data_IF_300629983526
#
_entry.id   IF_300629983526
#
_cell.length_a   1.000
_cell.length_b   1.000
_cell.length_c   1.000
_cell.angle_alpha   90.00
_cell.angle_beta   90.00
_cell.angle_gamma   90.00
#
_symmetry.space_group_name_H-M   'P 1'
#
loop_
_entity.id
_entity.type
_entity.pdbx_description
1 polymer ?
#
# COMPACT_ATOMS: atom_id res chain seq x y z
N UNK A 1 10.76 -9.99 -20.85
CA UNK A 1 10.98 -9.42 -19.74
C UNK A 1 10.04 -10.28 -18.58
N UNK A 2 10.49 -11.23 -18.06
CA UNK A 2 9.25 -11.87 -16.79
C UNK A 2 9.39 -11.03 -15.61
N UNK A 3 8.54 -11.10 -15.14
CA UNK A 3 7.82 -11.89 -14.10
C UNK A 3 6.00 -12.10 -14.27
N UNK A 4 5.60 -13.34 -14.73
CA UNK A 4 4.30 -13.36 -14.01
C UNK A 4 2.64 -12.49 -13.87
N UNK A 5 2.25 -12.75 -14.90
CA UNK A 5 1.04 -12.88 -14.56
C UNK A 5 -0.10 -13.68 -13.83
N UNK A 6 0.30 -13.26 -12.56
CA UNK A 6 -0.41 -14.05 -11.13
C UNK A 6 -1.84 -13.90 -11.31
N UNK A 7 -2.43 -15.01 -11.63
CA UNK A 7 -3.96 -15.81 -11.56
C UNK A 7 -3.95 -15.73 -10.02
N UNK A 8 -3.10 -14.71 -9.15
CA UNK A 8 -3.40 -14.38 -7.79
C UNK A 8 -4.97 -13.46 -7.63
N UNK A 9 -5.45 -13.33 -6.46
CA UNK A 9 -6.68 -12.43 -6.11
C UNK A 9 -6.34 -11.02 -6.16
N UNK A 10 -6.61 -10.41 -6.86
CA UNK A 10 -6.87 -8.84 -6.98
C UNK A 10 -6.59 -8.11 -5.95
N UNK A 11 -5.36 -7.25 -6.03
CA UNK A 11 -4.82 -6.39 -4.98
C UNK A 11 -5.68 -5.52 -4.53
N UNK A 12 -5.80 -5.24 -3.47
CA UNK A 12 -6.26 -4.20 -2.89
C UNK A 12 -5.83 -2.79 -2.83
N UNK A 13 -6.75 -2.10 -3.30
CA UNK A 13 -5.95 -0.45 -3.65
C UNK A 13 -6.73 0.25 -2.56
N UNK A 14 -6.24 1.13 -2.04
CA UNK A 14 -6.59 2.01 -1.23
C UNK A 14 -5.98 3.30 -1.63
N UNK A 15 -7.07 4.00 -1.91
CA UNK A 15 -6.61 5.13 -2.21
C UNK A 15 -6.90 6.86 -1.14
N UNK A 16 -5.78 6.89 -0.21
CA UNK A 16 -5.99 7.76 0.69
C UNK A 16 -6.09 9.59 0.80
N UNK A 17 -5.67 9.78 -0.18
CA UNK A 17 -5.87 11.29 -0.94
C UNK A 17 -6.99 11.58 -0.48
N UNK A 18 -8.68 11.29 -0.59
CA UNK A 18 -9.24 11.98 0.19
C UNK A 18 -9.34 12.04 1.53
N UNK A 19 -8.78 11.15 1.94
CA UNK A 19 -8.55 11.13 3.85
C UNK A 19 -8.15 12.34 4.28
N UNK A 20 -6.80 12.10 3.64
CA UNK A 20 -6.06 13.24 4.02
C UNK A 20 -6.33 14.49 3.16
N UNK A 21 -7.63 14.73 2.38
CA UNK A 21 -7.77 15.94 2.22
C UNK A 21 -8.99 16.57 2.69
N UNK A 22 -9.47 15.71 3.80
CA UNK A 22 -10.57 15.35 4.82
C UNK A 22 -9.94 16.26 6.01
N UNK A 23 -8.56 15.96 6.06
CA UNK A 23 -7.70 16.24 7.53
C UNK A 23 -7.77 15.39 8.64
N UNK A 24 -8.09 14.04 7.75
CA UNK A 24 -8.05 12.58 8.60
C UNK A 24 -6.62 11.98 8.70
N UNK A 25 -6.10 11.16 9.60
CA UNK A 25 -5.48 10.03 9.75
C UNK A 25 -5.12 8.98 8.80
N UNK A 26 -5.16 8.31 7.47
CA UNK A 26 -5.15 7.40 6.81
C UNK A 26 -5.03 6.28 7.15
N UNK A 27 -3.66 6.00 8.46
CA UNK A 27 -2.97 4.93 9.63
C UNK A 27 -3.89 3.47 9.46
N UNK A 28 -5.07 3.96 10.20
CA UNK A 28 -6.24 3.16 10.82
C UNK A 28 -7.07 2.53 9.86
N UNK A 29 -7.36 3.00 8.74
CA UNK A 29 -7.40 2.59 7.14
C UNK A 29 -6.92 1.56 6.23
N UNK A 30 -5.15 2.16 6.27
CA UNK A 30 -4.55 1.45 5.79
C UNK A 30 -3.96 0.41 6.37
N UNK A 31 -4.11 -0.33 8.63
CA UNK A 31 -3.64 -1.19 9.26
C UNK A 31 -5.33 -2.23 8.75
N UNK A 32 -6.43 -1.64 8.70
CA UNK A 32 -7.63 -2.49 8.28
C UNK A 32 -7.57 -3.21 6.89
N UNK A 33 -6.91 -2.47 6.22
CA UNK A 33 -6.71 -2.96 4.79
C UNK A 33 -5.71 -4.21 5.17
N UNK A 34 -4.43 -3.79 5.71
CA UNK A 34 -3.41 -5.31 5.88
C UNK A 34 -3.90 -6.28 5.84
N UNK A 35 -5.10 -6.10 7.65
CA UNK A 35 -5.31 -7.39 8.14
C UNK A 35 -6.29 -7.95 7.34
N UNK A 36 -6.83 -7.20 6.23
CA UNK A 36 -7.98 -7.95 5.28
C UNK A 36 -7.27 -8.50 4.38
N UNK A 37 -6.12 -8.69 4.06
CA UNK A 37 -5.44 -8.88 3.08
C UNK A 37 -5.37 -10.30 2.96
N UNK A 38 -5.75 -11.04 2.41
CA UNK A 38 -5.72 -12.86 2.03
C UNK A 38 -4.05 -12.98 1.03
N UNK A 39 -3.75 -14.45 1.49
CA UNK A 39 -2.69 -14.91 1.13
C UNK A 39 -2.31 -15.00 -0.18
N UNK A 40 -1.60 -14.17 -0.71
CA UNK A 40 -0.67 -13.48 -1.87
C UNK A 40 -1.51 -12.73 -2.71
N UNK A 41 -1.90 -11.95 -1.75
CA UNK A 41 -2.79 -10.29 -2.29
C UNK A 41 -1.34 -9.25 -1.41
N UNK A 42 -1.68 -8.06 -2.60
CA UNK A 42 -1.05 -7.30 -2.10
C UNK A 42 -2.03 -5.83 -1.68
N UNK A 43 -1.62 -5.47 -0.98
CA UNK A 43 -1.95 -3.51 -0.70
C UNK A 43 -1.59 -2.45 -1.37
N UNK A 44 -2.11 -1.60 -2.01
CA UNK A 44 -1.44 -0.73 -2.66
C UNK A 44 -2.23 0.42 -2.23
N UNK A 45 -1.19 1.45 -1.57
CA UNK A 45 -1.63 2.60 -0.90
C UNK A 45 -1.56 3.64 -1.79
N UNK A 46 -2.71 4.38 -2.65
CA UNK A 46 -2.63 5.53 -3.32
C UNK A 46 -2.31 6.93 -2.17
N UNK A 47 -1.02 7.86 -2.37
CA UNK A 47 -0.67 9.09 -1.58
C UNK A 47 -0.09 9.64 -2.03
N UNK A 48 -0.53 10.80 -1.31
CA UNK A 48 0.24 12.39 -2.19
C UNK A 48 1.79 12.38 -2.25
N UNK A 49 2.15 11.43 -0.91
CA UNK A 49 3.84 11.48 -0.37
C UNK A 49 3.79 10.34 -0.33
N UNK A 50 5.20 10.54 -0.24
CA UNK A 50 5.65 8.98 0.51
C UNK A 50 5.51 8.80 2.03
N UNK A 51 5.01 7.37 2.40
CA UNK A 51 4.48 7.30 3.62
C UNK A 51 6.03 6.66 4.41
N UNK A 52 6.88 7.59 4.47
CA UNK A 52 7.98 6.69 5.46
C UNK A 52 7.46 6.20 6.75
N UNK A 53 6.82 6.37 7.35
CA UNK A 53 6.57 6.02 9.01
C UNK A 53 5.55 4.82 8.71
N UNK A 54 5.05 4.26 7.59
CA UNK A 54 4.32 3.34 7.45
C UNK A 54 4.98 2.65 6.84
N UNK A 55 6.32 2.19 6.33
CA UNK A 55 7.25 1.53 5.63
C UNK A 55 7.78 0.53 6.56
N UNK A 56 8.30 1.65 7.40
CA UNK A 56 9.05 0.63 8.88
C UNK A 56 8.50 -0.23 9.82
N UNK A 57 6.76 0.31 9.85
CA UNK A 57 5.73 -0.33 10.92
C UNK A 57 5.51 -1.51 9.83
N UNK A 58 5.62 -1.67 8.58
CA UNK A 58 4.75 -2.65 7.91
C UNK A 58 5.71 -4.17 7.89
N UNK A 59 7.06 -3.35 7.35
CA UNK A 59 8.25 -3.53 7.47
C UNK A 59 9.05 -4.82 8.62
N UNK A 60 8.36 -3.94 10.13
CA UNK A 60 8.34 -4.78 11.32
C UNK A 60 7.70 -6.21 11.50
N UNK A 61 6.52 -5.77 10.43
CA UNK A 61 5.42 -7.02 10.22
C UNK A 61 5.99 -8.35 9.48
N UNK A 62 6.77 -7.85 8.69
CA UNK A 62 7.02 -9.27 7.95
C UNK A 62 6.72 -8.91 6.52
N UNK A 63 5.91 -7.36 6.39
CA UNK A 63 6.01 -7.24 4.67
C UNK A 63 7.17 -6.26 3.76
N UNK A 64 6.91 -6.89 2.61
CA UNK A 64 8.03 -6.01 1.93
C UNK A 64 7.18 -4.67 1.25
N UNK A 65 7.76 -3.72 0.48
CA UNK A 65 7.68 -2.84 0.09
C UNK A 65 7.90 -2.13 -0.98
N UNK A 66 7.08 -1.55 -1.78
CA UNK A 66 7.89 -1.15 -3.38
C UNK A 66 7.03 0.32 -3.42
N UNK A 67 7.74 0.94 -3.47
CA UNK A 67 7.20 3.02 -3.76
C UNK A 67 7.61 3.41 -5.44
N UNK A 68 6.53 3.70 -6.19
CA UNK A 68 6.40 4.23 -7.49
C UNK A 68 5.86 5.74 -6.99
N UNK A 69 6.66 6.48 -7.78
CA UNK A 69 6.30 7.57 -8.06
C UNK A 69 5.91 7.77 -9.19
N UNK A 70 4.71 8.27 -9.37
CA UNK A 70 3.93 8.61 -10.74
C UNK A 70 4.12 10.17 -10.83
N UNK A 71 3.99 11.14 -9.95
CA UNK A 71 4.21 13.23 -10.02
C UNK A 71 4.81 13.42 -8.73
N UNK A 72 4.79 14.55 -8.63
CA UNK A 72 5.06 15.39 -7.38
C UNK A 72 3.90 14.77 -6.28
N UNK A 73 3.11 14.78 -6.56
CA UNK A 73 1.99 14.71 -5.69
C UNK A 73 1.02 13.11 -5.71
N UNK A 74 1.54 12.15 -6.69
CA UNK A 74 0.89 10.80 -6.80
C UNK A 74 2.28 9.63 -6.30
N UNK A 75 1.94 8.96 -5.27
CA UNK A 75 2.86 8.09 -4.98
C UNK A 75 1.83 6.76 -5.28
N UNK A 76 2.57 5.43 -5.52
CA UNK A 76 1.99 3.77 -5.41
C UNK A 76 2.80 3.21 -4.51
N UNK A 77 2.40 2.44 -2.59
CA UNK A 77 3.04 2.00 -2.37
C UNK A 77 2.59 0.44 -2.58
N UNK A 78 3.45 -0.55 -2.94
CA UNK A 78 2.80 -1.71 -2.78
C UNK A 78 3.28 -2.60 -1.21
N UNK A 79 2.62 -3.13 -0.96
CA UNK A 79 2.75 -3.97 0.34
C UNK A 79 2.59 -5.50 -0.32
N UNK A 80 3.66 -5.96 -0.14
CA UNK A 80 3.34 -7.32 -0.17
C UNK A 80 4.15 -8.37 1.11
N UNK A 81 3.51 -9.50 1.45
CA UNK A 81 3.99 -10.08 2.61
C UNK A 81 4.65 -11.35 1.96
N UNK A 82 5.68 -11.65 2.42
CA UNK A 82 7.07 -12.61 2.02
C UNK A 82 6.54 -13.55 3.17
#
# INVERSE_FOLDING_TARGET
MVTDNGGGKADLVLDVRPILAGGQEPFDAIMQGVAALEEGQDLVVIAPFEPVPLEGVLSGQGFTYQVTQYSPDHFSVTFHRD
#
